data_IF_367290493426
#
_entry.id   IF_367290493426
#
_cell.length_a   1.000
_cell.length_b   1.000
_cell.length_c   1.000
_cell.angle_alpha   90.00
_cell.angle_beta   90.00
_cell.angle_gamma   90.00
#
_symmetry.space_group_name_H-M   'P 1'
#
loop_
_entity.id
_entity.type
_entity.pdbx_description
1 polymer ?
#
# COMPACT_ATOMS: atom_id res chain seq x y z
N UNK A 1 -18.33 4.09 -4.53
CA UNK A 1 -17.32 2.76 -4.28
C UNK A 1 -15.91 2.61 -5.73
N UNK A 2 -14.97 1.78 -5.05
CA UNK A 2 -13.84 1.96 -6.10
C UNK A 2 -14.20 1.20 -7.01
N UNK A 3 -14.93 -0.13 -7.44
CA UNK A 3 -15.35 -0.44 -8.64
C UNK A 3 -15.59 0.24 -9.66
N UNK A 4 -16.60 1.12 -9.40
CA UNK A 4 -16.80 2.19 -9.97
C UNK A 4 -16.25 3.37 -10.30
N UNK A 5 -15.03 3.58 -9.47
CA UNK A 5 -13.91 4.75 -9.56
C UNK A 5 -13.05 4.10 -10.89
N UNK A 6 -12.80 2.82 -10.81
CA UNK A 6 -12.13 1.97 -12.16
C UNK A 6 -12.55 2.06 -13.22
N UNK A 7 -13.90 1.58 -13.42
CA UNK A 7 -14.51 1.68 -14.73
C UNK A 7 -15.10 3.20 -15.07
N UNK A 8 -15.10 4.10 -14.08
CA UNK A 8 -15.04 5.61 -14.52
C UNK A 8 -13.21 6.20 -14.95
N UNK A 9 -12.41 5.73 -14.60
CA UNK A 9 -11.23 6.08 -15.11
C UNK A 9 -11.15 5.47 -16.40
N UNK A 10 -11.55 4.28 -16.61
CA UNK A 10 -11.28 3.21 -17.99
C UNK A 10 -11.56 3.45 -18.85
N UNK A 11 -13.42 4.38 -18.61
CA UNK A 11 -14.06 4.13 -20.12
C UNK A 11 -14.44 5.91 -19.95
N UNK A 12 -13.88 6.47 -18.83
CA UNK A 12 -14.21 7.63 -19.39
C UNK A 12 -13.07 9.23 -19.47
N UNK A 13 -11.64 8.44 -19.31
CA UNK A 13 -10.56 8.71 -19.90
C UNK A 13 -9.40 7.97 -20.46
N UNK A 14 -8.32 8.81 -21.37
CA UNK A 14 -7.22 8.05 -22.14
C UNK A 14 -6.27 7.36 -21.09
N UNK A 15 -6.94 7.19 -20.01
CA UNK A 15 -5.55 6.33 -19.23
C UNK A 15 -5.59 4.88 -19.70
N UNK A 16 -4.18 4.87 -20.05
CA UNK A 16 -3.68 3.41 -20.40
C UNK A 16 -3.17 2.16 -19.46
N UNK A 17 -3.17 2.55 -18.05
CA UNK A 17 -2.58 2.21 -17.09
C UNK A 17 -2.49 2.71 -15.83
N UNK A 18 -3.61 1.98 -14.58
CA UNK A 18 -3.27 2.59 -13.41
C UNK A 18 -3.69 1.34 -12.59
N UNK A 19 -2.96 1.54 -11.35
CA UNK A 19 -3.02 0.89 -10.05
C UNK A 19 -3.44 1.67 -8.90
N UNK A 20 -4.63 0.64 -7.92
CA UNK A 20 -5.08 1.33 -6.72
C UNK A 20 -3.78 0.44 -5.77
N UNK A 21 -2.99 1.59 -5.04
CA UNK A 21 -1.93 0.85 -4.04
C UNK A 21 -2.95 0.65 -2.46
N UNK A 22 -2.61 -0.47 -2.16
CA UNK A 22 -2.80 -1.11 -0.86
C UNK A 22 -1.25 -1.52 -0.04
N UNK A 23 -1.18 -0.51 1.03
CA UNK A 23 0.61 -1.53 1.34
C UNK A 23 0.02 -2.36 2.68
N UNK A 24 1.12 -3.19 3.15
CA UNK A 24 0.59 -4.27 4.05
C UNK A 24 2.03 -4.51 4.69
N UNK A 25 1.60 -4.92 6.11
CA UNK A 25 2.67 -4.68 7.15
C UNK A 25 2.72 -6.65 7.15
N UNK A 26 4.10 -6.42 7.21
CA UNK A 26 4.75 -8.17 6.94
C UNK A 26 5.35 -8.42 8.40
N UNK A 27 5.02 -9.49 9.16
CA UNK A 27 6.05 -9.56 10.42
C UNK A 27 7.04 -10.79 9.86
N UNK A 28 7.95 -10.22 10.29
CA UNK A 28 9.39 -11.11 10.14
C UNK A 28 9.28 -11.80 11.09
N UNK A 29 8.90 -12.40 12.21
CA UNK A 29 9.08 -13.08 13.37
C UNK A 29 7.78 -14.08 12.65
N UNK A 30 6.74 -14.25 12.75
CA UNK A 30 5.38 -14.93 12.35
C UNK A 30 4.88 -14.87 11.18
N UNK A 31 5.35 -14.54 10.32
CA UNK A 31 5.34 -14.22 8.97
C UNK A 31 3.54 -13.49 8.30
N UNK A 32 2.80 -13.24 9.50
CA UNK A 32 1.68 -12.55 9.42
C UNK A 32 1.59 -11.76 8.81
N UNK A 33 0.98 -11.62 7.69
CA UNK A 33 0.80 -9.95 6.77
C UNK A 33 -0.55 -9.34 6.85
N UNK A 34 -0.80 -7.93 7.40
CA UNK A 34 -1.52 -7.15 7.64
C UNK A 34 -1.76 -6.10 6.62
N UNK A 35 -2.71 -5.24 6.52
CA UNK A 35 -2.85 -4.69 5.46
C UNK A 35 -2.92 -3.10 6.50
N UNK A 36 -2.21 -2.17 5.58
CA UNK A 36 -2.16 -0.78 6.12
C UNK A 36 -0.55 -1.09 6.59
N UNK A 37 -0.12 0.20 7.35
CA UNK A 37 1.35 0.48 8.01
C UNK A 37 1.02 0.25 9.54
N UNK A 38 1.12 -1.15 10.31
CA UNK A 38 0.98 -0.88 11.56
C UNK A 38 2.51 -1.47 11.74
N UNK A 39 2.97 -0.58 13.31
CA UNK A 39 3.93 -0.42 14.05
C UNK A 39 3.85 -1.72 14.66
N UNK A 40 3.12 -3.01 14.86
CA UNK A 40 3.51 -3.65 15.73
C UNK A 40 2.98 -5.48 14.70
N UNK A 41 2.60 -6.40 14.84
CA UNK A 41 1.97 -7.47 14.28
C UNK A 41 0.67 -7.67 15.26
N UNK A 42 -0.08 -7.42 14.94
CA UNK A 42 -1.44 -7.88 15.23
C UNK A 42 -1.68 -9.13 15.82
N UNK A 43 -1.10 -10.08 15.26
CA UNK A 43 -0.97 -11.93 15.41
C UNK A 43 -0.41 -11.99 16.56
N UNK A 44 0.74 -11.63 16.61
CA UNK A 44 2.13 -12.18 17.88
C UNK A 44 2.50 -10.87 18.83
N UNK A 45 2.04 -9.66 18.29
CA UNK A 45 2.82 -8.35 19.27
C UNK A 45 4.09 -7.99 18.68
N UNK A 46 5.14 -8.54 18.12
CA UNK A 46 6.58 -8.21 17.41
C UNK A 46 6.45 -6.93 16.32
N UNK A 47 7.40 -6.09 16.83
CA UNK A 47 7.86 -5.12 16.35
C UNK A 47 9.03 -5.35 15.00
N UNK A 48 9.54 -6.76 14.88
CA UNK A 48 10.20 -6.66 14.02
C UNK A 48 9.64 -7.20 12.50
N UNK A 49 8.74 -6.01 11.77
CA UNK A 49 8.07 -5.86 10.78
C UNK A 49 8.97 -5.25 9.50
N UNK A 50 7.91 -5.48 8.39
CA UNK A 50 9.00 -5.14 7.22
C UNK A 50 7.40 -4.28 6.41
N UNK A 51 7.78 -3.93 5.56
CA UNK A 51 6.29 -2.94 5.27
C UNK A 51 6.73 -3.29 3.35
N UNK A 52 5.05 -3.64 2.53
CA UNK A 52 5.08 -3.88 0.95
C UNK A 52 4.29 -2.67 0.58
N UNK A 53 5.04 -2.19 -0.62
CA UNK A 53 4.32 -0.90 -1.18
C UNK A 53 4.71 -0.73 -2.61
N UNK A 54 4.17 -0.15 -2.81
CA UNK A 54 4.11 0.12 -4.61
C UNK A 54 4.51 1.78 -4.88
N UNK A 55 5.59 2.27 -5.36
CA UNK A 55 5.98 3.46 -6.01
C UNK A 55 6.23 3.16 -7.51
N UNK A 56 6.95 2.56 -8.00
CA UNK A 56 7.79 2.76 -9.45
C UNK A 56 6.84 1.56 -10.03
N UNK A 57 5.80 1.42 -9.66
CA UNK A 57 4.89 0.20 -10.66
C UNK A 57 4.82 -1.47 -10.16
N UNK A 58 5.65 -1.44 -9.16
CA UNK A 58 5.75 -3.14 -8.55
C UNK A 58 5.29 -3.15 -7.19
N UNK A 59 5.13 -4.01 -6.29
CA UNK A 59 5.56 -3.98 -4.76
C UNK A 59 7.11 -4.39 -4.76
N UNK A 60 7.12 -4.00 -3.48
CA UNK A 60 8.28 -4.33 -3.34
C UNK A 60 8.69 -4.07 -1.78
N UNK A 61 9.23 -4.32 -0.79
CA UNK A 61 9.42 -4.65 0.53
C UNK A 61 10.19 -3.30 0.57
N UNK A 62 9.83 -2.50 1.73
CA UNK A 62 10.25 -0.73 2.15
C UNK A 62 12.00 -0.73 2.29
N UNK A 63 12.43 -1.72 3.20
CA UNK A 63 13.53 -2.37 3.53
C UNK A 63 14.24 -2.33 2.35
N UNK A 64 14.54 -2.73 1.02
CA UNK A 64 14.96 -2.47 0.06
C UNK A 64 14.87 -1.45 -0.80
N UNK A 65 14.25 0.10 -0.03
CA UNK A 65 14.24 1.05 -0.82
C UNK A 65 15.33 2.22 -0.62
N UNK A 66 15.75 3.36 -1.64
CA UNK A 66 16.26 4.01 -1.08
C UNK A 66 15.09 5.55 -0.63
N UNK A 67 16.42 6.66 0.05
CA UNK A 67 15.52 7.28 0.71
C UNK A 67 14.49 8.42 0.17
N UNK A 68 15.04 8.60 -1.39
CA UNK A 68 13.64 9.07 -1.90
C UNK A 68 12.47 8.67 -1.93
N UNK A 69 12.15 7.14 -2.34
CA UNK A 69 11.10 5.82 -2.01
C UNK A 69 10.64 5.92 -0.48
N UNK A 70 11.23 5.98 0.31
CA UNK A 70 10.98 6.13 1.71
C UNK A 70 10.18 7.30 1.78
N UNK A 71 10.85 8.68 1.21
CA UNK A 71 9.63 10.16 1.46
C UNK A 71 8.54 10.08 0.99
N UNK A 72 8.50 9.65 -0.29
CA UNK A 72 7.22 9.36 -1.46
C UNK A 72 6.31 8.58 -0.32
N UNK A 73 6.13 7.30 0.42
CA UNK A 73 5.53 6.46 1.24
C UNK A 73 5.14 7.21 2.43
N UNK A 74 5.77 8.67 3.01
CA UNK A 74 5.17 9.11 3.71
C UNK A 74 4.57 10.24 3.31
N UNK A 75 4.94 10.72 2.10
CA UNK A 75 4.14 12.12 1.93
C UNK A 75 3.07 11.14 0.80
N UNK A 76 2.81 9.85 1.14
CA UNK A 76 1.46 9.37 0.06
C UNK A 76 0.09 9.85 0.90
N UNK A 77 -0.79 10.42 0.32
CA UNK A 77 -2.31 10.55 0.42
C UNK A 77 -2.73 8.95 0.29
N UNK A 78 -3.76 9.03 1.66
CA UNK A 78 -4.39 7.92 1.45
C UNK A 78 -5.45 7.94 1.46
N UNK A 79 -6.72 7.07 0.63
CA UNK A 79 -7.97 7.08 1.19
C UNK A 79 -8.78 6.20 1.98
N UNK A 80 -9.47 6.70 2.38
CA UNK A 80 -10.35 5.45 3.43
C UNK A 80 -11.23 4.69 2.39
N UNK A 81 -11.79 3.56 2.35
CA UNK A 81 -12.50 2.87 1.45
C UNK A 81 -14.46 3.51 2.19
N UNK A 82 -14.37 4.14 3.52
CA UNK A 82 -15.28 4.68 3.64
C UNK A 82 -15.52 5.75 3.46
N UNK A 83 -14.74 6.67 2.99
CA UNK A 83 -15.19 7.80 2.15
C UNK A 83 -15.15 7.97 0.71
N UNK A 84 -14.38 6.52 -0.18
CA UNK A 84 -14.96 6.28 -1.36
C UNK A 84 -16.38 6.03 -2.09
N UNK A 85 -17.28 5.92 -1.17
CA UNK A 85 -18.86 5.66 -1.05
C UNK A 85 -18.95 6.54 -2.15
#
# INVERSE_FOLDING_TARGET
GIKNLAMKIAMKTQTGYYAFTKDMTVCLDCSHVTMGLSEACEKCGSKTIDYISRITGYLQAVSGWNEGKKQELIDRMRYSVTEMR
#
